data_IF_078901625263
#
_entry.id   IF_078901625263
#
_cell.length_a   1.000
_cell.length_b   1.000
_cell.length_c   1.000
_cell.angle_alpha   90.00
_cell.angle_beta   90.00
_cell.angle_gamma   90.00
#
_symmetry.space_group_name_H-M   'P 1'
#
loop_
_entity.id
_entity.type
_entity.pdbx_description
1 polymer ?
#
# COMPACT_ATOMS: atom_id res chain seq x y z
N UNK A 1 -25.00 7.85 22.81
CA UNK A 1 -23.99 7.57 21.62
C UNK A 1 -22.85 8.44 22.78
N UNK A 2 -21.93 7.49 23.17
CA UNK A 2 -21.18 7.63 24.13
C UNK A 2 -19.79 8.69 23.36
N UNK A 3 -18.82 9.27 23.87
CA UNK A 3 -17.46 10.09 22.94
C UNK A 3 -16.52 8.56 22.96
N UNK A 4 -17.01 8.10 23.64
CA UNK A 4 -16.07 6.48 23.37
C UNK A 4 -16.35 5.43 22.34
N UNK A 5 -17.61 5.76 21.71
CA UNK A 5 -17.92 5.05 20.82
C UNK A 5 -17.57 5.33 19.60
N UNK A 6 -18.00 6.97 19.31
CA UNK A 6 -17.10 7.61 18.21
C UNK A 6 -15.80 7.74 17.81
N UNK A 7 -14.92 7.76 18.57
CA UNK A 7 -13.95 7.24 18.56
C UNK A 7 -13.23 5.72 18.64
N UNK A 8 -14.01 4.46 19.13
CA UNK A 8 -13.93 3.62 18.71
C UNK A 8 -14.40 3.21 16.87
N UNK A 9 -15.72 3.66 16.65
CA UNK A 9 -16.14 3.73 15.15
C UNK A 9 -14.95 4.76 13.84
N UNK A 10 -14.32 5.82 14.43
CA UNK A 10 -13.06 6.36 13.64
C UNK A 10 -11.73 5.23 13.44
N UNK A 11 -11.62 4.46 15.06
CA UNK A 11 -10.54 3.66 14.62
C UNK A 11 -10.67 2.20 13.88
N UNK A 12 -12.43 1.88 13.89
CA UNK A 12 -12.73 0.89 13.21
C UNK A 12 -12.62 0.99 11.66
N UNK A 13 -13.15 2.19 11.54
CA UNK A 13 -13.52 2.77 9.64
C UNK A 13 -12.07 3.13 9.17
N UNK A 14 -11.07 3.38 9.92
CA UNK A 14 -9.69 4.40 9.96
C UNK A 14 -8.93 3.06 8.70
N UNK A 15 -8.31 3.38 7.60
CA UNK A 15 -8.11 2.36 6.86
C UNK A 15 -7.05 1.39 6.87
N UNK A 16 -7.00 1.55 8.39
CA UNK A 16 -5.55 0.75 9.13
C UNK A 16 -6.22 -0.51 9.53
N UNK A 17 -7.43 -0.22 9.86
CA UNK A 17 -8.13 -1.70 10.40
C UNK A 17 -8.66 -2.75 9.29
N UNK A 18 -9.14 -1.63 7.79
CA UNK A 18 -9.70 -2.27 6.87
C UNK A 18 -8.48 -2.93 5.79
N UNK A 19 -7.10 -2.86 6.65
CA UNK A 19 -6.14 -3.21 5.77
C UNK A 19 -5.67 -5.00 5.63
N UNK A 20 -6.10 -5.53 4.55
CA UNK A 20 -5.99 -6.76 4.34
C UNK A 20 -4.93 -6.92 3.92
N UNK A 21 -4.57 -8.52 4.48
CA UNK A 21 -2.95 -9.30 3.91
C UNK A 21 -3.03 -8.94 2.34
N UNK A 22 -3.68 -8.49 1.77
CA UNK A 22 -3.47 -8.73 0.03
C UNK A 22 -3.22 -7.46 -0.04
N UNK A 23 -3.21 -6.34 0.30
CA UNK A 23 -2.40 -5.00 0.29
C UNK A 23 -1.05 -4.93 0.62
N UNK A 24 -1.11 -5.96 2.10
CA UNK A 24 0.15 -5.68 2.56
C UNK A 24 1.22 -6.97 1.79
N UNK A 25 1.15 -7.83 0.80
CA UNK A 25 1.55 -8.33 -0.15
C UNK A 25 1.89 -7.64 -1.08
N UNK A 26 1.10 -6.57 -1.75
CA UNK A 26 0.89 -5.87 -3.03
C UNK A 26 1.92 -5.04 -2.62
N UNK A 27 1.81 -4.52 -1.46
CA UNK A 27 3.05 -3.23 -1.29
C UNK A 27 4.50 -4.10 -0.91
N UNK A 28 4.44 -5.18 -0.41
CA UNK A 28 5.79 -6.15 -0.89
C UNK A 28 6.03 -6.11 -1.94
N UNK A 29 5.66 -6.75 -3.00
CA UNK A 29 5.14 -6.65 -4.53
C UNK A 29 6.03 -5.51 -5.03
N UNK A 30 5.49 -3.84 -4.82
CA UNK A 30 6.04 -3.20 -5.40
C UNK A 30 6.91 -2.74 -4.96
N UNK A 31 7.62 -3.31 -3.67
CA UNK A 31 9.28 -3.01 -3.36
C UNK A 31 9.92 -3.73 -4.47
N UNK A 32 9.33 -5.00 -4.78
CA UNK A 32 10.34 -6.44 -5.71
C UNK A 32 10.00 -5.05 -7.04
N UNK A 33 9.33 -4.63 -7.36
CA UNK A 33 9.48 -4.29 -8.61
C UNK A 33 10.13 -2.86 -8.54
N UNK A 34 10.29 -2.33 -7.95
CA UNK A 34 11.24 -1.22 -7.74
C UNK A 34 12.31 -1.55 -7.83
N UNK A 35 12.67 -2.52 -6.69
CA UNK A 35 14.41 -3.37 -6.59
C UNK A 35 14.82 -3.42 -7.95
N UNK A 36 13.59 -4.61 -8.84
CA UNK A 36 14.10 -4.55 -10.22
C UNK A 36 14.06 -3.30 -11.26
N UNK A 37 13.35 -2.10 -10.87
CA UNK A 37 13.78 -1.35 -12.12
C UNK A 37 14.94 -0.63 -11.53
N UNK A 38 15.20 0.16 -10.18
CA UNK A 38 16.37 0.96 -10.31
C UNK A 38 17.86 -0.55 -9.99
N UNK A 39 17.97 -1.86 -9.43
CA UNK A 39 19.12 -2.13 -9.39
C UNK A 39 19.31 -2.85 -11.07
N UNK A 40 18.55 -3.92 -11.22
CA UNK A 40 18.44 -4.68 -12.91
C UNK A 40 17.85 -3.65 -13.76
N UNK A 41 18.04 -2.56 -13.60
CA UNK A 41 17.49 -1.62 -14.93
C UNK A 41 16.16 -2.27 -16.14
N UNK A 42 15.05 -3.15 -15.70
CA UNK A 42 14.33 -3.46 -16.27
C UNK A 42 13.53 -2.44 -16.41
N UNK A 43 13.20 -1.77 -18.13
CA UNK A 43 12.56 -0.37 -18.28
C UNK A 43 12.21 -0.03 -17.03
N UNK A 44 13.12 0.46 -16.05
CA UNK A 44 13.03 1.80 -15.68
C UNK A 44 11.97 3.00 -15.58
N UNK A 45 11.91 3.66 -17.02
CA UNK A 45 10.83 4.49 -17.12
C UNK A 45 9.20 3.48 -17.15
N UNK A 46 9.12 2.73 -16.98
CA UNK A 46 7.85 2.18 -17.15
C UNK A 46 7.69 1.52 -15.80
N UNK A 47 8.34 0.49 -15.59
CA UNK A 47 8.34 -0.43 -13.90
C UNK A 47 8.57 0.51 -12.68
N UNK A 48 9.46 1.68 -12.96
CA UNK A 48 9.08 2.80 -11.79
C UNK A 48 7.80 3.53 -11.63
N UNK A 49 7.30 3.99 -13.01
CA UNK A 49 5.79 4.54 -12.35
C UNK A 49 4.72 3.12 -11.97
N UNK A 50 4.51 2.19 -12.74
CA UNK A 50 3.84 1.09 -11.89
C UNK A 50 4.02 0.41 -10.64
N UNK A 51 5.21 0.75 -10.40
CA UNK A 51 5.63 0.45 -9.02
C UNK A 51 4.98 1.36 -7.74
N UNK A 52 5.35 2.91 -8.39
CA UNK A 52 4.77 3.77 -7.41
C UNK A 52 3.33 3.73 -7.19
N UNK A 53 2.70 3.41 -8.55
CA UNK A 53 1.24 3.07 -8.52
C UNK A 53 0.48 2.40 -7.49
N UNK A 54 1.37 1.07 -7.65
CA UNK A 54 1.28 -0.17 -6.78
C UNK A 54 0.64 -0.16 -5.53
N UNK A 55 1.87 0.77 -5.09
CA UNK A 55 2.49 1.38 -3.64
C UNK A 55 0.93 2.87 -3.14
N UNK A 56 0.75 3.13 -4.18
CA UNK A 56 -0.14 4.26 -3.62
C UNK A 56 -1.45 4.16 -3.59
N UNK A 57 -2.20 2.95 -4.27
CA UNK A 57 -3.09 2.26 -4.66
C UNK A 57 -3.74 0.98 -3.46
N UNK A 58 -2.28 0.99 -2.80
CA UNK A 58 -2.98 0.06 -2.01
C UNK A 58 -2.30 0.24 -0.25
#
# INVERSE_FOLDING_TARGET
MNFLEVFKGILLESGFVGATWQELVMILISFVLVYMAVVKKYEPLLLLPIAFGMFLAN
#
